data_IF_960306272354
#
_entry.id   IF_960306272354
#
_cell.length_a   1.000
_cell.length_b   1.000
_cell.length_c   1.000
_cell.angle_alpha   90.00
_cell.angle_beta   90.00
_cell.angle_gamma   90.00
#
_symmetry.space_group_name_H-M   'P 1'
#
loop_
_entity.id
_entity.type
_entity.pdbx_description
1 polymer ?
#
# COMPACT_ATOMS: atom_id res chain seq x y z
N UNK A 1 5.96 -10.34 5.44
CA UNK A 1 5.08 -9.45 6.31
C UNK A 1 5.10 -9.92 8.09
N UNK A 2 5.05 -11.08 8.02
CA UNK A 2 4.05 -11.59 9.27
C UNK A 2 5.03 -11.19 10.14
N UNK A 3 6.51 -11.48 9.95
CA UNK A 3 7.58 -10.90 11.40
C UNK A 3 7.46 -9.19 11.64
N UNK A 4 7.54 -8.74 10.31
CA UNK A 4 7.54 -6.76 9.88
C UNK A 4 6.69 -6.18 10.70
N UNK A 5 5.47 -6.85 10.84
CA UNK A 5 4.38 -6.56 11.86
C UNK A 5 4.81 -6.14 13.27
N UNK A 6 5.38 -6.97 13.76
CA UNK A 6 6.04 -6.51 15.30
C UNK A 6 6.89 -5.66 15.57
N UNK A 7 7.34 -4.47 14.78
CA UNK A 7 8.31 -3.34 15.21
C UNK A 7 7.22 -2.66 15.43
N UNK A 8 6.08 -1.97 14.56
CA UNK A 8 5.29 -0.91 15.14
C UNK A 8 4.75 -1.00 17.08
N UNK A 9 4.59 -1.90 17.48
CA UNK A 9 4.12 -1.78 19.37
C UNK A 9 5.46 -1.45 19.81
N UNK A 10 6.79 -0.87 19.17
CA UNK A 10 7.52 -0.03 20.05
C UNK A 10 7.25 1.29 19.52
N UNK A 11 6.29 1.47 18.54
CA UNK A 11 5.96 3.19 18.74
C UNK A 11 4.41 3.73 19.83
N UNK A 12 3.64 2.45 19.76
CA UNK A 12 2.72 2.95 21.10
C UNK A 12 3.51 3.23 22.14
N UNK A 13 5.23 2.09 22.61
CA UNK A 13 5.26 2.84 23.95
C UNK A 13 6.24 3.99 24.08
N UNK A 14 6.39 4.95 22.73
CA UNK A 14 6.70 5.96 22.79
C UNK A 14 5.56 7.20 22.56
N UNK A 15 4.48 6.68 22.77
CA UNK A 15 3.22 7.77 22.77
C UNK A 15 2.76 7.98 21.38
N UNK A 16 2.70 7.34 20.32
CA UNK A 16 1.79 7.18 19.40
C UNK A 16 0.26 7.09 19.40
N UNK A 17 -0.45 6.97 19.34
CA UNK A 17 -2.14 6.82 19.15
C UNK A 17 -2.37 6.12 18.34
N UNK A 18 -1.43 6.76 16.90
CA UNK A 18 -2.29 5.87 15.87
C UNK A 18 -0.76 5.61 14.73
N UNK A 19 -0.60 4.52 14.54
CA UNK A 19 0.25 4.07 13.22
C UNK A 19 0.20 3.88 12.11
N UNK A 20 0.92 3.84 11.16
CA UNK A 20 0.44 3.08 9.64
C UNK A 20 1.60 2.74 9.18
N UNK A 21 1.36 1.81 8.91
CA UNK A 21 2.29 0.80 7.79
C UNK A 21 2.05 0.92 5.98
N UNK A 22 2.94 1.40 5.66
CA UNK A 22 2.69 1.21 4.30
C UNK A 22 3.67 0.64 3.51
N UNK A 23 3.39 0.02 2.34
CA UNK A 23 4.33 -0.75 1.27
C UNK A 23 5.42 0.33 0.80
N UNK A 24 6.70 -0.18 0.43
CA UNK A 24 7.40 0.71 -0.16
C UNK A 24 7.68 0.72 -2.10
N UNK A 25 6.89 -0.22 -2.39
CA UNK A 25 6.19 -0.79 -3.71
C UNK A 25 5.52 -0.14 -4.62
N UNK A 26 4.79 1.29 -3.71
CA UNK A 26 3.59 1.62 -4.79
C UNK A 26 4.27 3.56 -4.59
N UNK A 27 5.42 3.46 -5.36
CA UNK A 27 5.99 4.84 -5.74
C UNK A 27 5.25 6.20 -6.17
N UNK A 28 3.85 5.86 -6.53
CA UNK A 28 3.11 6.60 -7.30
C UNK A 28 1.57 7.08 -5.87
N UNK A 29 2.15 6.28 -4.74
CA UNK A 29 0.70 6.44 -4.00
C UNK A 29 0.05 7.80 -3.25
N UNK A 30 -1.06 8.53 -3.56
CA UNK A 30 -1.39 9.35 -3.11
C UNK A 30 -0.54 9.93 -1.76
N UNK A 31 -0.02 10.78 -1.30
CA UNK A 31 -0.10 11.29 0.11
C UNK A 31 -1.62 11.33 0.70
N UNK A 32 -2.36 12.02 -0.14
CA UNK A 32 -4.03 12.16 0.67
C UNK A 32 -4.15 10.43 0.82
N UNK A 33 -3.75 9.61 0.51
CA UNK A 33 -4.67 7.96 1.16
C UNK A 33 -3.98 7.87 2.55
N UNK A 34 -2.98 8.24 2.20
CA UNK A 34 -2.72 8.23 4.06
C UNK A 34 -2.74 9.46 4.78
N UNK A 35 -2.52 10.27 4.15
CA UNK A 35 -3.72 11.64 5.59
C UNK A 35 -5.25 10.92 6.04
N UNK A 36 -5.86 10.20 4.87
CA UNK A 36 -6.72 9.29 5.21
C UNK A 36 -7.13 8.37 5.83
N UNK A 37 -6.00 7.64 5.89
CA UNK A 37 -5.46 6.32 6.89
C UNK A 37 -5.77 7.13 8.27
N UNK A 38 -5.21 8.76 8.77
CA UNK A 38 -4.53 8.72 9.96
C UNK A 38 -5.66 9.34 10.63
N UNK A 39 -6.56 9.95 9.84
CA UNK A 39 -7.52 10.92 10.10
C UNK A 39 -8.96 10.03 10.49
N UNK A 40 -8.91 8.62 9.79
CA UNK A 40 -10.40 7.57 10.04
C UNK A 40 -10.30 7.34 11.49
N UNK A 41 -11.61 7.50 11.78
CA UNK A 41 -12.09 7.24 13.41
C UNK A 41 -11.94 6.00 13.53
N UNK A 42 -11.59 4.90 12.29
CA UNK A 42 -12.55 3.31 12.50
C UNK A 42 -11.17 2.66 12.93
N UNK A 43 -11.93 1.53 13.77
CA UNK A 43 -10.51 0.46 14.19
C UNK A 43 -9.66 -0.36 13.43
N UNK A 44 -9.60 -0.42 12.31
CA UNK A 44 -9.61 -0.69 11.15
C UNK A 44 -9.34 -0.35 10.16
N UNK A 45 -8.56 0.46 9.19
CA UNK A 45 -8.39 1.16 7.88
C UNK A 45 -7.41 -0.17 7.05
N UNK A 46 -7.91 -0.04 5.72
CA UNK A 46 -7.14 -1.10 4.70
C UNK A 46 -6.94 -0.40 3.69
N UNK A 47 -6.09 -0.32 2.84
CA UNK A 47 -5.67 0.50 1.57
C UNK A 47 -5.36 -1.08 0.84
N UNK A 48 -6.68 -1.36 -0.23
CA UNK A 48 -6.35 -2.96 -1.34
C UNK A 48 -5.43 -2.23 -2.11
N UNK A 49 -4.03 -2.89 -2.13
CA UNK A 49 -3.96 -3.73 -3.19
C UNK A 49 -4.22 -4.18 -4.65
N UNK A 50 -4.04 -4.28 -5.97
CA UNK A 50 -4.60 -4.56 -7.00
C UNK A 50 -3.59 -6.07 -6.93
N UNK A 51 -3.37 -6.33 -6.54
CA UNK A 51 -2.34 -8.10 -6.04
C UNK A 51 -4.04 -8.71 -5.46
N UNK A 52 -4.10 -8.37 -4.61
CA UNK A 52 -5.55 -8.89 -3.50
C UNK A 52 -5.21 -8.98 -2.20
N UNK A 53 -3.78 -8.37 -2.12
CA UNK A 53 -3.27 -7.82 -0.48
C UNK A 53 -3.93 -6.54 -0.17
N UNK A 54 -2.97 -5.61 0.56
CA UNK A 54 -3.03 -4.30 0.85
C UNK A 54 -1.77 -3.22 0.74
N UNK A 55 -1.55 -2.30 0.22
CA UNK A 55 -0.43 -1.07 0.52
C UNK A 55 -0.42 -0.75 2.26
N UNK A 56 -1.23 -0.63 2.41
CA UNK A 56 -1.68 0.16 4.11
C UNK A 56 -2.41 -0.73 4.88
N UNK A 57 -1.32 -0.57 6.26
CA UNK A 57 -2.24 -1.24 7.43
C UNK A 57 -1.80 -0.18 8.89
N UNK A 58 -3.09 0.10 9.65
CA UNK A 58 -2.79 0.70 10.43
C UNK A 58 -2.32 -0.03 11.27
N UNK A 59 -1.70 0.13 12.52
CA UNK A 59 -1.28 -0.71 13.60
C UNK A 59 -2.43 0.23 14.86
N UNK A 60 -3.00 -0.82 15.40
CA UNK A 60 -3.10 -0.07 17.13
C UNK A 60 -2.46 -1.74 17.80
N UNK A 61 -2.70 -1.37 18.82
CA UNK A 61 -2.16 -2.54 19.58
C UNK A 61 -3.27 -3.55 19.97
N UNK A 62 -4.77 -2.86 19.97
CA UNK A 62 -6.05 -4.28 19.90
C UNK A 62 -6.34 -5.09 18.81
N UNK A 63 -5.30 -4.49 17.61
CA UNK A 63 -6.06 -5.24 15.88
C UNK A 63 -5.06 -6.40 16.15
N UNK A 64 -3.82 -6.13 16.55
CA UNK A 64 -2.47 -7.45 16.57
C UNK A 64 -3.31 -9.23 15.90
N UNK A 65 -4.32 -9.31 16.71
CA UNK A 65 -5.31 -10.70 16.47
C UNK A 65 -5.40 -10.82 15.28
N UNK A 66 -5.97 -9.72 14.12
CA UNK A 66 -6.42 -9.80 13.21
C UNK A 66 -5.88 -10.27 12.40
N UNK A 67 -4.46 -10.17 12.15
CA UNK A 67 -3.46 -10.47 11.73
C UNK A 67 -2.61 -11.70 11.77
N UNK A 68 -3.50 -12.63 12.89
CA UNK A 68 -2.53 -13.75 13.02
C UNK A 68 -3.07 -14.54 12.12
N UNK A 69 -2.40 -15.29 11.52
CA UNK A 69 -2.54 -16.60 10.63
C UNK A 69 -3.36 -16.13 9.10
N UNK A 70 -3.07 -14.96 8.96
CA UNK A 70 -3.56 -14.62 7.50
C UNK A 70 -2.02 -15.09 6.72
N UNK A 71 -2.95 -15.39 5.74
CA UNK A 71 -1.36 -16.24 4.30
C UNK A 71 -0.82 -14.91 3.56
N UNK A 72 -0.17 -14.50 4.08
CA UNK A 72 0.46 -13.57 3.39
C UNK A 72 0.97 -13.62 2.17
N UNK A 73 1.19 -12.90 1.31
CA UNK A 73 1.56 -12.66 -0.24
C UNK A 73 0.55 -13.96 -0.96
N UNK A 74 -0.35 -13.92 -0.62
CA UNK A 74 -1.26 -14.43 -1.72
C UNK A 74 -2.55 -13.27 -2.20
N UNK A 75 -2.85 -13.47 -3.08
CA UNK A 75 -4.42 -12.96 -3.63
C UNK A 75 -5.17 -12.66 -2.85
N UNK A 76 -5.18 -13.59 -1.80
CA UNK A 76 -6.27 -13.92 -0.60
C UNK A 76 -6.68 -13.14 0.65
N UNK A 77 -5.24 -12.33 0.86
CA UNK A 77 -5.05 -11.77 1.50
C UNK A 77 -6.16 -11.13 2.54
N UNK A 78 -6.67 -9.90 1.74
CA UNK A 78 -7.16 -8.68 2.00
C UNK A 78 -8.77 -9.69 2.03
N UNK A 79 -9.26 -10.80 1.60
CA UNK A 79 -10.62 -11.57 2.02
C UNK A 79 -10.36 -11.96 3.11
N UNK A 80 -9.32 -12.94 3.39
CA UNK A 80 -9.13 -13.50 4.47
C UNK A 80 -9.07 -12.36 6.14
N UNK A 81 -8.97 -11.05 5.71
CA UNK A 81 -8.81 -10.19 6.50
C UNK A 81 -10.00 -9.79 6.82
N UNK A 82 -10.67 -9.55 5.84
CA UNK A 82 -12.40 -8.88 5.79
C UNK A 82 -13.07 -10.34 6.76
N UNK A 83 -12.94 -11.49 6.50
CA UNK A 83 -13.38 -12.67 6.98
C UNK A 83 -13.46 -12.77 7.88
N UNK A 84 -12.32 -12.87 9.20
CA UNK A 84 -11.79 -12.90 10.37
C UNK A 84 -12.68 -11.36 11.15
N UNK A 85 -12.58 -10.63 10.70
CA UNK A 85 -13.31 -9.33 11.20
C UNK A 85 -14.74 -9.46 11.25
N UNK A 86 -15.18 -10.01 10.34
CA UNK A 86 -16.86 -10.58 10.01
C UNK A 86 -17.74 -11.00 11.32
N UNK A 87 -18.74 -10.22 11.45
CA UNK A 87 -18.91 -10.97 13.13
C UNK A 87 -18.64 -10.46 14.58
N UNK A 88 -17.29 -9.55 14.24
CA UNK A 88 -16.79 -9.10 15.39
C UNK A 88 -17.36 -7.39 15.47
N UNK A 89 -16.97 -6.76 16.39
CA UNK A 89 -17.25 -5.09 17.05
C UNK A 89 -16.58 -4.30 16.27
N UNK A 90 -15.28 -4.93 15.64
CA UNK A 90 -14.25 -3.60 14.83
C UNK A 90 -15.36 -3.12 13.57
N UNK A 91 -15.31 -1.77 14.04
CA UNK A 91 -15.44 -0.99 12.67
C UNK A 91 -14.13 -0.89 11.65
N UNK A 92 -14.50 -0.75 10.15
CA UNK A 92 -13.52 -0.97 9.37
C UNK A 92 -13.64 0.10 8.28
N UNK A 93 -12.83 0.87 7.66
CA UNK A 93 -13.16 1.29 6.30
C UNK A 93 -12.02 0.53 5.17
N UNK A 94 -12.65 1.02 4.06
CA UNK A 94 -11.47 0.79 2.70
C UNK A 94 -11.06 1.77 2.05
N UNK A 95 -10.15 2.42 2.25
CA UNK A 95 -9.02 3.39 1.25
C UNK A 95 -9.30 3.43 -0.17
N UNK A 96 -9.18 3.79 -1.16
CA UNK A 96 -9.44 3.88 -2.44
C UNK A 96 -8.20 3.02 -2.64
N UNK A 97 -8.37 2.22 -4.04
CA UNK A 97 -7.43 0.90 -4.47
C UNK A 97 -6.09 1.96 -5.34
N UNK A 98 -4.94 1.17 -4.89
CA UNK A 98 -4.13 1.47 -5.34
C UNK A 98 -3.29 -0.35 -5.41
N UNK A 99 -2.15 0.58 -6.43
CA UNK A 99 -1.42 -0.37 -6.91
C UNK A 99 0.12 -0.68 -6.48
N UNK A 100 0.96 -1.89 -7.20
CA UNK A 100 2.21 -2.06 -6.25
C UNK A 100 2.91 -2.24 -7.33
N UNK A 101 4.30 -2.07 -7.53
CA UNK A 101 5.50 -2.28 -8.84
C UNK A 101 6.41 -3.55 -8.61
N UNK A 102 6.00 -4.40 -8.79
CA UNK A 102 5.78 -6.12 -8.27
C UNK A 102 7.08 -6.66 -9.71
N UNK A 103 6.68 -6.13 -10.99
CA UNK A 103 6.95 -6.67 -12.11
C UNK A 103 7.54 -5.81 -13.20
N UNK A 104 7.57 -6.20 -14.55
CA UNK A 104 8.18 -4.96 -15.60
C UNK A 104 7.23 -4.81 -16.15
N UNK A 105 6.50 -5.51 -16.40
CA UNK A 105 4.79 -4.60 -16.63
C UNK A 105 4.50 -3.56 -15.86
N UNK A 106 4.19 -3.71 -14.37
CA UNK A 106 4.06 -2.90 -13.74
C UNK A 106 4.77 -1.67 -13.55
N UNK A 107 6.38 -1.56 -13.80
CA UNK A 107 6.98 -0.71 -14.23
C UNK A 107 6.48 0.56 -15.67
N UNK A 108 6.17 -0.27 -16.41
CA UNK A 108 5.74 0.37 -17.80
C UNK A 108 4.25 0.80 -17.62
N UNK A 109 3.29 0.59 -16.61
CA UNK A 109 2.20 0.87 -16.60
C UNK A 109 2.50 2.30 -15.28
N UNK A 110 3.25 1.81 -14.45
CA UNK A 110 4.02 3.06 -13.46
C UNK A 110 4.87 4.47 -14.27
N UNK A 111 4.98 4.24 -15.54
CA UNK A 111 5.57 5.02 -16.44
C UNK A 111 4.60 5.68 -17.23
N UNK A 112 3.91 5.05 -17.58
CA UNK A 112 2.52 5.74 -18.69
C UNK A 112 1.80 6.19 -17.58
N UNK A 113 1.32 6.07 -16.53
CA UNK A 113 0.58 6.96 -15.25
C UNK A 113 1.79 7.91 -15.05
N UNK A 114 2.37 7.89 -15.02
CA UNK A 114 3.45 9.57 -14.34
C UNK A 114 3.52 10.56 -15.49
N UNK A 115 3.26 9.95 -16.51
CA UNK A 115 3.18 10.66 -18.33
C UNK A 115 1.88 11.26 -18.18
N UNK A 116 1.11 10.65 -17.98
CA UNK A 116 -0.55 11.29 -18.00
C UNK A 116 -0.90 12.09 -17.05
N UNK A 117 -0.42 12.08 -15.74
CA UNK A 117 -0.62 12.79 -14.17
C UNK A 117 0.27 13.98 -14.83
N UNK A 118 1.16 13.99 -15.39
CA UNK A 118 1.81 15.30 -15.72
C UNK A 118 1.52 15.96 -16.93
N UNK A 119 1.14 15.17 -17.65
CA UNK A 119 0.03 16.02 -18.70
C UNK A 119 -1.86 16.59 -18.62
N UNK A 120 -1.51 16.30 -17.28
CA UNK A 120 -2.95 16.86 -16.33
C UNK A 120 -2.63 18.18 -15.88
N UNK A 121 -1.39 18.68 -15.46
CA UNK A 121 -0.69 19.81 -14.77
C UNK A 121 -0.74 18.97 -13.44
N UNK A 122 -0.52 17.77 -13.04
CA UNK A 122 -0.25 17.26 -11.46
C UNK A 122 1.29 16.73 -11.82
N UNK A 123 1.95 17.10 -10.35
CA UNK A 123 3.45 16.60 -10.28
C UNK A 123 3.04 15.58 -9.17
N UNK A 124 2.88 14.24 -9.52
CA UNK A 124 3.03 13.01 -8.73
C UNK A 124 4.26 12.28 -9.02
N UNK A 125 5.13 12.03 -7.96
CA UNK A 125 6.73 11.12 -8.13
C UNK A 125 7.20 11.67 -9.16
N UNK A 126 7.83 12.88 -9.12
CA UNK A 126 8.93 14.00 -10.02
C UNK A 126 10.03 13.20 -9.67
N UNK A 127 10.66 12.76 -8.68
CA UNK A 127 12.29 11.89 -8.78
C UNK A 127 11.82 10.73 -9.54
N UNK A 128 10.63 9.95 -8.97
CA UNK A 128 10.29 8.42 -9.75
C UNK A 128 10.39 8.79 -11.43
N UNK A 129 9.82 9.63 -11.49
CA UNK A 129 9.51 9.90 -13.08
C UNK A 129 11.35 10.56 -13.61
N UNK A 130 11.75 11.39 -13.57
CA UNK A 130 13.11 11.60 -13.69
C UNK A 130 14.10 10.23 -13.61
N UNK A 131 13.89 9.14 -13.13
CA UNK A 131 14.61 7.84 -12.59
C UNK A 131 14.15 6.97 -13.53
N UNK A 132 12.94 7.05 -14.04
CA UNK A 132 12.72 6.45 -15.03
C UNK A 132 12.95 6.68 -16.51
N UNK A 133 12.87 8.06 -16.73
CA UNK A 133 13.41 8.74 -18.02
C UNK A 133 14.66 8.60 -17.90
N UNK A 134 15.77 8.65 -17.27
CA UNK A 134 16.62 8.23 -17.28
C UNK A 134 16.94 6.44 -18.08
N UNK A 135 16.37 5.65 -17.32
CA UNK A 135 16.50 4.54 -17.31
C UNK A 135 16.61 4.46 -19.00
N UNK A 136 15.33 4.83 -19.49
CA UNK A 136 14.38 5.21 -20.64
C UNK A 136 15.14 3.68 -21.46
N UNK A 137 13.95 2.59 -21.52
CA UNK A 137 14.08 1.28 -22.00
C UNK A 137 14.58 1.47 -23.56
N UNK A 138 15.75 0.98 -23.66
CA UNK A 138 16.09 1.60 -25.32
C UNK A 138 15.35 0.39 -26.03
N UNK A 139 14.55 1.73 -26.79
CA UNK A 139 13.73 1.25 -28.08
C UNK A 139 14.73 0.30 -28.94
N UNK A 140 14.75 -0.84 -28.95
CA UNK A 140 15.88 -2.32 -28.82
C UNK A 140 16.55 -2.99 -28.34
N UNK A 141 15.88 -4.36 -28.08
CA UNK A 141 16.46 -5.67 -27.56
C UNK A 141 15.86 -6.59 -26.38
N UNK A 142 14.77 -6.76 -26.71
CA UNK A 142 14.77 -7.82 -26.27
C UNK A 142 15.05 -9.12 -27.60
N UNK A 143 16.32 -9.01 -27.04
CA UNK A 143 16.67 -10.15 -28.04
C UNK A 143 16.87 -11.60 -27.61
N UNK A 144 16.06 -12.39 -27.89
CA UNK A 144 15.36 -13.71 -28.03
C UNK A 144 15.73 -14.83 -26.78
#
# INVERSE_FOLDING_TARGET
>A
MGKKCVRPFRSFAEGYNKVVIIGSDSPSLPVSYINKALASDKDLVLGPSTDGGYYLIPMSGKLSEVFNGVAWGTENVLDETLKKIKGTSISFELLPIWYDVDSPDDLKFLKTHLELIAHSGLCVGRKTKNFLDEISFNRGGFLK
#
